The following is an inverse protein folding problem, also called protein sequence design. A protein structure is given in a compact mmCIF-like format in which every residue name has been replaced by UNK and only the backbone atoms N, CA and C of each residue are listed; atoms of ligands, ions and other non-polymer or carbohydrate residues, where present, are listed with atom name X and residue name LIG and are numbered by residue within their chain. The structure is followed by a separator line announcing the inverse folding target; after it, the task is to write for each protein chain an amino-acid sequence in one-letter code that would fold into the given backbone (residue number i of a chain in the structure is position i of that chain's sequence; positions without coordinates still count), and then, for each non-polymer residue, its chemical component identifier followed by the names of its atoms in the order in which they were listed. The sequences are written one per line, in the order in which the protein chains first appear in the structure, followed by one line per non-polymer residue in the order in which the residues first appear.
data_IF_096157990342
#
_entry.id   IF_096157990342
#
_cell.length_a   1.000
_cell.length_b   1.000
_cell.length_c   1.000
_cell.angle_alpha   90.00
_cell.angle_beta   90.00
_cell.angle_gamma   90.00
#
_symmetry.space_group_name_H-M   'P 1'
#
loop_
_entity.id
_entity.type
_entity.pdbx_description
1 polymer ?
#
# COMPACT_ATOMS: atom_id res chain seq x y z
N UNK A 1 4.12 34.57 6.02
CA UNK A 1 5.14 33.92 6.17
C UNK A 1 5.15 32.30 6.76
N UNK A 2 5.67 31.55 6.04
CA UNK A 2 5.79 30.28 6.14
C UNK A 2 7.09 29.63 6.74
N UNK A 3 6.68 30.36 8.41
CA UNK A 3 8.31 29.86 9.24
C UNK A 3 7.09 28.81 10.69
N UNK A 4 7.91 27.93 9.74
CA UNK A 4 7.23 26.41 10.55
C UNK A 4 7.16 25.14 9.68
N UNK A 5 7.41 25.13 8.58
CA UNK A 5 7.88 24.20 7.66
C UNK A 5 8.79 23.29 7.91
N UNK A 6 9.09 21.92 8.03
CA UNK A 6 10.50 21.48 7.72
C UNK A 6 10.99 21.66 6.46
N UNK A 7 12.38 21.70 6.76
CA UNK A 7 13.12 21.71 5.44
C UNK A 7 13.24 21.01 4.76
N UNK A 8 11.88 20.47 3.81
CA UNK A 8 11.97 19.26 2.99
C UNK A 8 13.17 18.97 1.71
N UNK A 9 13.86 20.30 1.67
CA UNK A 9 15.27 19.93 0.73
C UNK A 9 16.26 19.10 1.63
N UNK A 10 16.00 19.20 3.10
CA UNK A 10 17.17 18.21 3.73
C UNK A 10 17.31 17.37 3.44
N UNK A 11 16.04 16.19 3.05
CA UNK A 11 15.23 15.11 3.00
C UNK A 11 16.02 14.14 1.70
N UNK A 12 16.00 15.69 0.88
CA UNK A 12 16.76 15.05 -0.62
C UNK A 12 17.96 13.91 -0.52
N UNK A 13 18.90 14.02 0.25
CA UNK A 13 20.23 13.24 0.39
C UNK A 13 19.96 12.36 1.00
N UNK A 14 18.56 11.64 1.49
CA UNK A 14 18.01 10.25 1.83
C UNK A 14 17.36 9.69 0.70
N UNK A 15 17.67 9.90 -0.06
CA UNK A 15 17.27 9.24 -1.34
C UNK A 15 18.05 9.11 -3.04
N UNK A 16 19.20 8.10 -2.96
CA UNK A 16 20.48 8.60 -3.44
C UNK A 16 19.42 8.76 -4.93
N UNK A 17 18.70 8.06 -5.57
CA UNK A 17 18.21 8.72 -7.17
C UNK A 17 18.13 10.14 -7.27
N UNK A 18 17.89 10.79 -6.11
CA UNK A 18 18.07 12.54 -6.50
C UNK A 18 18.69 12.83 -6.56
N UNK A 19 20.47 12.13 -6.78
CA UNK A 19 21.61 12.58 -6.74
C UNK A 19 21.84 12.89 -8.13
N UNK A 20 21.17 12.17 -9.13
CA UNK A 20 21.34 11.69 -10.40
C UNK A 20 20.29 12.13 -11.66
N UNK A 21 19.04 12.46 -10.46
CA UNK A 21 17.91 11.85 -11.19
C UNK A 21 17.01 13.07 -11.02
N UNK A 22 15.88 13.85 -12.06
CA UNK A 22 14.91 14.12 -11.95
C UNK A 22 14.00 13.16 -11.42
N UNK A 23 13.42 12.99 -10.39
CA UNK A 23 12.15 11.31 -10.08
C UNK A 23 11.36 11.92 -9.80
N UNK A 24 10.28 11.77 -10.95
CA UNK A 24 8.60 12.44 -10.56
C UNK A 24 7.53 11.44 -10.52
N UNK A 25 8.11 10.06 -10.63
CA UNK A 25 7.11 8.85 -10.75
C UNK A 25 6.54 8.15 -9.30
N UNK A 26 6.78 9.00 -8.42
CA UNK A 26 6.61 8.35 -7.13
C UNK A 26 5.27 7.45 -6.64
N UNK A 27 4.44 7.97 -7.84
CA UNK A 27 2.54 7.51 -7.70
C UNK A 27 2.86 5.79 -8.43
N UNK A 28 4.03 5.46 -8.84
CA UNK A 28 4.00 4.31 -8.76
C UNK A 28 5.11 3.31 -8.45
N UNK A 29 6.09 3.70 -8.48
CA UNK A 29 7.23 3.20 -7.55
C UNK A 29 8.17 4.00 -6.40
N UNK A 30 8.20 4.62 -5.13
CA UNK A 30 8.45 5.40 -4.45
C UNK A 30 9.89 5.59 -4.67
N UNK A 31 10.82 6.94 -4.69
CA UNK A 31 12.06 7.05 -4.43
C UNK A 31 12.88 6.06 -2.90
N UNK A 32 13.36 5.29 -3.50
CA UNK A 32 13.92 4.46 -2.28
C UNK A 32 15.02 5.02 -1.24
N UNK A 33 14.55 5.53 0.13
CA UNK A 33 15.29 5.57 1.30
C UNK A 33 16.94 4.69 1.41
N UNK A 34 18.06 5.66 1.36
CA UNK A 34 18.75 4.77 1.85
C UNK A 34 19.02 3.57 2.92
N UNK A 35 17.96 3.96 3.89
CA UNK A 35 17.77 3.29 5.43
C UNK A 35 17.54 1.78 5.01
N UNK A 36 16.31 1.97 3.96
CA UNK A 36 16.15 0.16 3.13
C UNK A 36 17.01 -0.50 3.46
N UNK A 37 17.94 0.05 2.58
CA UNK A 37 19.02 -1.08 2.54
C UNK A 37 19.50 -2.05 4.03
N UNK A 38 19.32 -0.69 4.84
CA UNK A 38 19.56 -1.42 6.31
C UNK A 38 18.52 -2.42 6.93
N UNK A 39 17.71 -1.80 6.55
CA UNK A 39 16.20 -2.44 7.08
C UNK A 39 16.29 -4.12 6.18
N UNK A 40 16.24 -4.25 5.17
CA UNK A 40 16.39 -5.41 4.34
C UNK A 40 17.58 -6.04 5.13
N UNK A 41 18.80 -5.98 5.61
CA UNK A 41 19.75 -6.64 5.73
C UNK A 41 19.24 -7.05 6.95
N UNK A 42 18.90 -6.27 8.20
CA UNK A 42 18.01 -6.64 9.51
C UNK A 42 17.21 -7.74 9.32
N UNK A 43 16.24 -7.11 7.92
CA UNK A 43 15.13 -8.47 7.85
C UNK A 43 15.75 -9.73 7.49
N UNK A 44 16.61 -9.63 6.55
CA UNK A 44 16.90 -11.20 6.13
C UNK A 44 18.24 -11.89 7.55
N UNK A 45 18.96 -11.20 8.22
CA UNK A 45 19.44 -11.51 9.40
C UNK A 45 18.62 -12.25 10.62
N UNK A 46 17.66 -11.56 10.71
CA UNK A 46 16.76 -11.86 11.53
C UNK A 46 16.18 -12.90 11.01
N UNK A 47 15.48 -13.37 10.20
CA UNK A 47 14.74 -14.38 9.37
C UNK A 47 16.19 -15.82 9.62
N UNK A 48 17.18 -15.44 8.89
CA UNK A 48 18.25 -16.22 9.34
C UNK A 48 18.71 -17.28 10.13
N UNK A 49 18.54 -16.29 11.22
CA UNK A 49 19.12 -16.81 12.84
C UNK A 49 18.22 -17.18 13.68
N UNK A 50 16.61 -16.73 13.67
CA UNK A 50 15.52 -16.89 14.18
C UNK A 50 14.21 -17.72 13.60
N UNK A 51 14.41 -18.13 12.24
CA UNK A 51 13.29 -19.05 11.32
C UNK A 51 12.00 -17.85 11.84
N UNK A 52 10.97 -19.40 12.25
CA UNK A 52 9.85 -19.01 12.55
C UNK A 52 9.59 -17.77 13.65
N UNK A 53 10.24 -17.87 15.32
CA UNK A 53 10.55 -16.82 15.87
C UNK A 53 10.55 -15.19 15.33
N UNK A 54 11.57 -15.09 13.91
CA UNK A 54 11.22 -13.58 13.82
C UNK A 54 9.87 -12.91 13.54
N UNK A 55 8.39 -13.68 13.42
CA UNK A 55 7.23 -13.41 13.53
C UNK A 55 6.66 -12.85 14.82
N UNK A 56 7.47 -12.86 16.08
CA UNK A 56 7.32 -11.92 16.73
C UNK A 56 7.72 -10.75 17.29
N UNK A 57 8.70 -10.67 15.89
CA UNK A 57 9.48 -9.13 16.02
C UNK A 57 8.20 -8.41 14.28
N UNK A 58 7.70 -9.30 13.42
CA UNK A 58 7.38 -8.89 12.03
C UNK A 58 6.12 -8.56 12.47
N UNK A 59 5.20 -9.16 13.15
CA UNK A 59 3.50 -8.93 13.38
C UNK A 59 3.65 -7.71 14.01
N UNK A 60 4.25 -6.88 15.24
CA UNK A 60 4.53 -5.44 16.06
C UNK A 60 4.77 -4.30 15.07
N UNK A 61 5.69 -4.70 14.03
CA UNK A 61 6.27 -3.98 12.83
C UNK A 61 5.40 -3.67 11.75
N UNK A 62 4.36 -4.80 11.02
CA UNK A 62 3.59 -4.53 10.54
C UNK A 62 1.82 -3.89 11.20
N UNK A 63 1.74 -4.09 12.10
CA UNK A 63 0.61 -3.66 13.35
C UNK A 63 1.34 -1.41 13.42
N UNK A 64 2.46 -1.57 14.02
CA UNK A 64 3.12 -0.43 14.04
C UNK A 64 3.12 0.53 12.93
N UNK A 65 3.22 0.11 11.56
CA UNK A 65 3.47 0.51 10.40
C UNK A 65 1.71 1.24 9.80
N UNK A 66 0.65 0.19 10.50
CA UNK A 66 -0.45 0.70 10.23
C UNK A 66 -1.42 1.71 11.14
N UNK A 67 -0.92 1.92 11.95
CA UNK A 67 -0.63 3.11 13.24
C UNK A 67 -0.26 4.07 12.78
N UNK A 68 1.18 4.09 12.16
CA UNK A 68 1.51 5.56 11.72
C UNK A 68 0.79 6.12 10.35
N UNK A 69 0.30 5.41 9.48
CA UNK A 69 -0.52 5.44 8.41
C UNK A 69 -2.14 6.12 8.98
N UNK A 70 -2.48 4.93 10.04
CA UNK A 70 -3.72 6.18 10.79
C UNK A 70 -3.33 7.41 10.93
N UNK A 71 -2.07 7.53 11.43
CA UNK A 71 -1.86 9.20 12.27
C UNK A 71 -1.75 10.21 11.26
N UNK A 72 -0.76 9.57 9.57
CA UNK A 72 -1.15 10.21 8.62
C UNK A 72 -2.38 10.80 8.24
N UNK A 73 -3.26 9.78 7.83
CA UNK A 73 -4.36 10.13 7.10
C UNK A 73 -5.94 10.52 8.16
N UNK A 74 -5.30 10.52 9.68
CA UNK A 74 -5.82 11.04 11.01
C UNK A 74 -7.55 10.38 10.70
N UNK A 75 -7.06 8.55 10.46
CA UNK A 75 -8.07 7.77 10.76
C UNK A 75 -8.20 7.16 12.94
N UNK A 76 -9.03 6.49 12.94
CA UNK A 76 -9.35 6.17 14.17
C UNK A 76 -8.48 5.20 14.43
N UNK A 77 -7.63 4.34 15.47
CA UNK A 77 -6.64 3.28 15.90
C UNK A 77 -7.83 2.34 15.60
N UNK A 78 -6.69 1.34 14.87
CA UNK A 78 -7.50 0.18 14.55
C UNK A 78 -8.44 -0.28 13.61
N UNK A 79 -8.27 0.94 12.66
CA UNK A 79 -9.26 1.20 11.53
C UNK A 79 -8.66 0.63 9.64
N UNK A 80 -7.23 0.29 10.03
CA UNK A 80 -6.28 0.08 9.01
C UNK A 80 -5.76 -1.16 8.98
N UNK A 81 -5.91 -1.83 7.89
CA UNK A 81 -4.98 -3.11 7.68
C UNK A 81 -3.98 -2.79 6.49
N UNK A 82 -3.18 -3.95 6.64
CA UNK A 82 -2.10 -3.46 5.47
C UNK A 82 -2.04 -5.17 4.77
N UNK A 83 -1.94 -4.84 3.62
CA UNK A 83 -2.09 -5.55 2.52
C UNK A 83 -1.03 -5.55 1.64
N UNK A 84 -0.97 -6.80 1.04
CA UNK A 84 -0.02 -6.88 -0.20
C UNK A 84 0.12 -6.01 -1.36
N UNK A 85 -0.53 -5.52 -1.98
CA UNK A 85 -1.20 -4.96 -2.89
C UNK A 85 -2.54 -4.27 -3.13
N UNK A 86 -2.91 -3.23 -3.88
CA UNK A 86 -4.24 -2.71 -4.37
C UNK A 86 -5.93 -4.36 -4.30
N UNK A 87 -4.96 -5.08 -5.31
CA UNK A 87 -5.73 -5.98 -6.10
C UNK A 87 -5.98 -6.82 -5.07
N UNK A 88 -5.57 -7.08 -4.14
CA UNK A 88 -5.79 -8.36 -2.58
C UNK A 88 -6.59 -7.58 -1.76
N UNK A 89 -6.36 -6.30 -1.61
CA UNK A 89 -7.19 -5.68 -0.89
C UNK A 89 -8.37 -5.32 -1.15
N UNK A 90 -8.83 -5.23 -2.97
CA UNK A 90 -10.29 -5.08 -3.45
C UNK A 90 -11.05 -6.20 -3.65
N UNK A 91 -10.07 -7.48 -4.00
CA UNK A 91 -10.56 -8.81 -3.77
C UNK A 91 -11.22 -8.96 -2.29
N UNK A 92 -10.54 -8.39 -1.32
CA UNK A 92 -11.19 -9.13 0.37
C UNK A 92 -12.41 -8.17 0.29
N UNK A 93 -12.42 -6.74 -0.60
CA UNK A 93 -13.81 -6.01 -0.24
C UNK A 93 -14.41 -5.99 -0.84
N UNK A 94 -14.34 -6.71 -2.65
CA UNK A 94 -15.43 -7.06 -3.17
C UNK A 94 -16.19 -8.85 -2.71
N UNK A 95 -15.45 -9.29 -2.12
CA UNK A 95 -16.35 -10.94 -1.64
C UNK A 95 -17.19 -10.77 -0.39
N UNK A 96 -17.24 -9.53 0.30
CA UNK A 96 -17.69 -9.04 1.26
C UNK A 96 -18.60 -8.75 0.50
N UNK A 97 -19.40 -8.87 -0.51
CA UNK A 97 -20.36 -7.66 -1.75
C UNK A 97 -21.43 -9.03 -1.95
N UNK A 98 -22.61 -8.80 -1.95
CA UNK A 98 -23.96 -9.68 -2.85
C UNK A 98 -24.42 -9.32 -3.76
N UNK A 99 -24.01 -9.38 -5.00
CA UNK A 99 -24.42 -9.21 -6.56
C UNK A 99 -26.14 -9.26 -6.93
N UNK A 100 -27.23 -8.76 -5.88
CA UNK A 100 -28.34 -9.08 -6.60
C UNK A 100 -28.84 -7.85 -6.97
N UNK A 101 -30.19 -8.14 -8.04
CA UNK A 101 -31.19 -6.70 -8.61
C UNK A 101 -31.90 -5.77 -7.08
N UNK A 102 -32.00 -5.19 -6.84
CA UNK A 102 -31.35 -4.15 -8.03
C UNK A 102 -29.91 -3.44 -7.84
N UNK A 103 -29.22 -4.20 -6.86
CA UNK A 103 -28.09 -3.79 -6.14
C UNK A 103 -26.32 -4.60 -6.78
N UNK A 104 -26.73 -4.42 -8.29
CA UNK A 104 -25.42 -5.94 -8.69
C UNK A 104 -24.41 -4.71 -9.46
N UNK A 105 -24.55 -3.65 -9.51
CA UNK A 105 -23.63 -2.63 -10.42
C UNK A 105 -22.34 -2.33 -9.95
N UNK A 106 -21.45 -2.87 -10.53
CA UNK A 106 -20.30 -2.12 -10.09
C UNK A 106 -19.54 -0.96 -11.41
N UNK A 107 -20.11 0.15 -10.96
CA UNK A 107 -19.10 0.77 -11.80
C UNK A 107 -17.45 1.33 -11.41
N UNK A 108 -16.40 1.71 -12.58
CA UNK A 108 -15.41 2.29 -12.43
C UNK A 108 -14.91 2.61 -13.44
N UNK A 109 -13.41 4.00 -13.36
CA UNK A 109 -13.57 4.67 -14.18
C UNK A 109 -12.50 3.98 -15.38
N UNK A 110 -12.43 4.36 -16.80
CA UNK A 110 -11.62 3.98 -17.99
C UNK A 110 -10.50 4.15 -17.45
N UNK A 111 -9.42 3.48 -17.70
CA UNK A 111 -7.90 3.72 -17.50
C UNK A 111 -7.40 3.11 -16.19
N UNK A 112 -8.33 2.48 -15.62
CA UNK A 112 -7.61 1.39 -14.22
C UNK A 112 -6.35 1.02 -14.50
N UNK A 113 -5.75 0.53 -13.67
CA UNK A 113 -4.60 -0.42 -13.25
C UNK A 113 -5.33 -1.61 -14.12
N UNK A 114 -4.37 -2.38 -15.04
CA UNK A 114 -5.07 -3.53 -15.40
C UNK A 114 -5.36 -4.59 -14.80
N UNK A 115 -4.52 -5.40 -13.26
CA UNK A 115 -4.93 -5.91 -11.97
C UNK A 115 -6.59 -5.80 -11.93
N UNK A 116 -7.14 -4.28 -11.73
CA UNK A 116 -8.16 -3.72 -11.19
C UNK A 116 -9.23 -4.14 -12.49
N UNK A 117 -8.88 -3.83 -13.65
CA UNK A 117 -10.16 -4.47 -14.54
C UNK A 117 -10.18 -6.07 -14.26
N UNK A 118 -8.74 -6.60 -14.25
CA UNK A 118 -9.24 -8.21 -14.30
C UNK A 118 -10.19 -8.82 -13.27
N UNK A 119 -9.88 -7.95 -11.93
CA UNK A 119 -10.85 -8.55 -10.93
C UNK A 119 -12.08 -7.91 -11.03
N UNK A 120 -12.22 -6.60 -11.22
CA UNK A 120 -13.82 -6.44 -11.55
C UNK A 120 -14.54 -7.19 -12.89
N UNK A 121 -13.96 -7.59 -13.74
CA UNK A 121 -14.18 -8.23 -14.89
C UNK A 121 -14.78 -9.97 -14.05
N UNK A 122 -13.91 -10.14 -13.62
CA UNK A 122 -14.28 -12.02 -12.80
C UNK A 122 -15.25 -11.93 -12.08
N UNK A 123 -15.61 -10.52 -11.28
CA UNK A 123 -17.01 -10.20 -10.65
C UNK A 123 -18.21 -10.98 -11.08
N UNK A 124 -18.40 -10.23 -12.34
CA UNK A 124 -19.24 -10.85 -13.80
C UNK A 124 -20.34 -12.31 -13.47
N UNK A 125 -19.19 -13.45 -12.99
CA UNK A 125 -19.54 -14.76 -12.81
C UNK A 125 -20.01 -15.08 -11.29
N UNK A 126 -20.32 -13.76 -10.52
CA UNK A 126 -21.10 -14.03 -9.83
C UNK A 126 -22.32 -12.95 -9.20
N UNK A 127 -22.43 -12.56 -10.74
CA UNK A 127 -23.72 -12.17 -10.45
C UNK A 127 -23.42 -10.37 -10.74
N UNK A 128 -22.03 -9.61 -10.95
CA UNK A 128 -22.08 -8.01 -10.80
C UNK A 128 -22.07 -8.11 -12.28
N UNK A 129 -22.87 -6.50 -12.72
CA UNK A 129 -22.96 -6.18 -13.59
C UNK A 129 -21.61 -5.26 -13.98
N UNK A 130 -20.72 -5.52 -14.31
CA UNK A 130 -19.34 -4.32 -14.28
C UNK A 130 -19.61 -3.22 -15.87
N UNK A 131 -19.56 -2.17 -15.09
CA UNK A 131 -20.00 -0.50 -16.23
C UNK A 131 -19.02 0.43 -15.92
N UNK A 132 -18.17 0.96 -16.91
CA UNK A 132 -17.08 1.45 -17.51
C UNK A 132 -17.83 3.13 -17.83
#
# INVERSE_FOLDING_TARGET
MLSGMPDLLSWRAKFPILASKTYLINNSLGAMPASVIESLREYTELWASQGVVAWDTWLPEVANTAAILEDIIHAPRGSMTMCQNVTNALAAILSCLEYELPRNQILHCAGEFPTVEYLLDGQRRIGAEVVR
#
